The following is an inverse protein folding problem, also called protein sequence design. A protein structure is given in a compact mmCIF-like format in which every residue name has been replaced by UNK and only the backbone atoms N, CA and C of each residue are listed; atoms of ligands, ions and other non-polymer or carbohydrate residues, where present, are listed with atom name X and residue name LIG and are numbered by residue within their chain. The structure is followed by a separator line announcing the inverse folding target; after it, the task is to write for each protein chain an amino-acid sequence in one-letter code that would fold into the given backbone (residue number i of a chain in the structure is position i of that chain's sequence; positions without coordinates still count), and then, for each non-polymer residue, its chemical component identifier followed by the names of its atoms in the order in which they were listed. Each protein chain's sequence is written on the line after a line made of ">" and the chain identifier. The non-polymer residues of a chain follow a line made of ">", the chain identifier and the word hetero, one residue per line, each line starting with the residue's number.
data_IF_104808294537
#
_entry.id   IF_104808294537
#
_cell.length_a   1.000
_cell.length_b   1.000
_cell.length_c   1.000
_cell.angle_alpha   90.00
_cell.angle_beta   90.00
_cell.angle_gamma   90.00
#
_symmetry.space_group_name_H-M   'P 1'
#
loop_
_entity.id
_entity.type
_entity.pdbx_description
1 polymer ?
#
# COMPACT_ATOMS: atom_id res chain seq x y z
N UNK A 1 11.91 -10.02 5.61
CA UNK A 1 11.48 -9.10 5.90
C UNK A 1 12.19 -7.90 6.03
N UNK A 2 13.21 -7.17 4.70
CA UNK A 2 14.07 -6.45 4.24
C UNK A 2 13.92 -5.12 5.42
N UNK A 3 15.09 -4.65 5.88
CA UNK A 3 15.54 -3.45 6.71
C UNK A 3 14.74 -2.55 6.63
N UNK A 4 14.65 -1.87 4.90
CA UNK A 4 13.83 -0.98 4.54
C UNK A 4 12.16 -0.73 5.28
N UNK A 5 11.66 -1.84 5.56
CA UNK A 5 10.05 -1.82 6.21
C UNK A 5 10.37 -1.23 7.76
N UNK A 6 11.43 -1.69 8.58
CA UNK A 6 11.91 -1.29 9.95
C UNK A 6 12.20 -0.21 10.29
N UNK A 7 12.38 0.72 9.41
CA UNK A 7 13.39 1.84 9.38
C UNK A 7 12.34 3.11 9.07
N UNK A 8 11.05 2.27 8.86
CA UNK A 8 9.95 3.24 8.12
C UNK A 8 9.26 3.92 9.31
N UNK A 9 8.72 5.09 9.32
CA UNK A 9 8.34 5.70 10.72
C UNK A 9 6.59 5.48 10.96
N UNK A 10 5.97 4.41 12.52
CA UNK A 10 4.61 3.82 12.62
C UNK A 10 3.44 5.10 12.65
N UNK A 11 3.99 6.36 12.15
CA UNK A 11 3.08 7.31 12.83
C UNK A 11 3.44 8.10 10.95
N UNK A 12 2.54 8.04 10.34
CA UNK A 12 2.33 8.44 9.09
C UNK A 12 2.24 9.74 8.52
N UNK A 13 3.04 10.76 8.51
CA UNK A 13 2.99 11.98 8.59
C UNK A 13 3.08 12.69 7.30
N UNK A 14 3.82 11.35 6.45
CA UNK A 14 4.16 11.77 5.06
C UNK A 14 4.41 10.46 4.57
N UNK A 15 3.55 10.36 3.44
CA UNK A 15 3.16 9.18 2.67
C UNK A 15 4.14 8.89 1.07
N UNK A 16 5.67 8.32 1.08
CA UNK A 16 6.22 8.16 -0.09
C UNK A 16 5.66 7.38 -1.24
N UNK A 17 5.06 8.60 -1.76
CA UNK A 17 4.33 7.66 -2.85
C UNK A 17 4.64 6.59 -3.86
N UNK A 18 5.92 6.92 -4.04
CA UNK A 18 7.37 6.02 -5.27
C UNK A 18 7.30 4.86 -4.34
N UNK A 19 7.27 4.91 -3.09
CA UNK A 19 7.56 3.46 -2.33
C UNK A 19 6.82 2.94 -2.31
N UNK A 20 5.24 3.37 -2.06
CA UNK A 20 4.08 2.60 -1.84
C UNK A 20 3.45 2.10 -3.13
N UNK A 21 4.07 2.57 -4.42
CA UNK A 21 3.37 2.26 -5.94
C UNK A 21 4.21 1.32 -6.28
N UNK A 22 6.08 1.26 -5.45
CA UNK A 22 6.57 0.69 -5.77
C UNK A 22 6.31 -1.36 -4.96
N UNK A 23 5.22 -0.97 -3.64
CA UNK A 23 4.59 -2.09 -2.91
C UNK A 23 3.51 -3.04 -3.30
N UNK A 24 2.66 -2.02 -4.27
CA UNK A 24 1.49 -1.98 -4.77
C UNK A 24 1.47 -3.31 -5.77
N UNK A 25 0.78 -4.59 -5.91
CA UNK A 25 1.41 -5.11 -7.02
C UNK A 25 -0.07 -5.03 -8.19
N UNK A 26 -0.96 -4.48 -7.94
CA UNK A 26 -2.32 -4.40 -8.36
C UNK A 26 -3.28 -3.51 -7.78
N UNK A 27 -3.87 -2.65 -8.54
CA UNK A 27 -4.42 -1.95 -8.16
C UNK A 27 -6.16 -2.08 -8.94
N UNK A 28 -7.15 -2.87 -8.32
CA UNK A 28 -8.70 -3.04 -9.07
C UNK A 28 -9.33 -1.79 -8.48
N UNK A 29 -10.28 -1.12 -9.16
CA UNK A 29 -11.14 0.00 -9.06
C UNK A 29 -12.61 -0.73 -9.62
N UNK A 30 -13.42 -0.60 -8.48
CA UNK A 30 -14.94 -0.68 -8.75
C UNK A 30 -15.71 0.44 -8.47
N UNK A 31 -16.78 0.64 -8.79
CA UNK A 31 -18.11 1.13 -8.82
C UNK A 31 -17.61 2.01 -7.43
N UNK A 32 -17.98 1.38 -6.42
CA UNK A 32 -17.59 2.23 -5.19
C UNK A 32 -16.46 2.41 -4.26
N UNK A 33 -15.30 1.51 -4.80
CA UNK A 33 -14.69 0.85 -3.78
C UNK A 33 -13.23 0.96 -4.36
N UNK A 34 -12.36 0.52 -4.26
CA UNK A 34 -10.98 0.59 -4.14
C UNK A 34 -10.27 -1.20 -3.88
N UNK A 35 -9.62 -1.62 -4.61
CA UNK A 35 -8.94 -2.68 -3.68
C UNK A 35 -7.09 -2.53 -4.24
N UNK A 36 -6.77 -2.82 -3.09
CA UNK A 36 -4.99 -2.66 -3.60
C UNK A 36 -4.06 -4.19 -3.30
N UNK A 37 -3.44 -4.82 -4.01
CA UNK A 37 -3.10 -5.92 -3.91
C UNK A 37 -1.72 -5.59 -3.32
N UNK A 38 -0.70 -5.61 -2.50
CA UNK A 38 0.59 -5.47 -2.03
C UNK A 38 1.27 -6.63 -2.69
N UNK A 39 2.56 -6.95 -3.04
CA UNK A 39 3.42 -8.24 -3.34
C UNK A 39 3.57 -8.86 -2.08
N UNK A 40 3.30 -8.21 -0.73
CA UNK A 40 3.53 -8.87 0.33
C UNK A 40 2.07 -9.97 -0.13
N UNK A 41 1.59 -9.91 -0.59
CA UNK A 41 -0.55 -10.77 -0.77
C UNK A 41 -0.79 -10.06 0.32
N UNK A 42 -0.62 -8.81 0.50
CA UNK A 42 -1.79 -8.28 1.87
C UNK A 42 -2.91 -7.63 0.44
N UNK A 43 -3.96 -7.93 0.87
CA UNK A 43 -5.34 -7.21 0.35
C UNK A 43 -5.85 -5.89 1.32
N UNK A 44 -6.01 -4.71 0.95
CA UNK A 44 -6.57 -3.63 1.76
C UNK A 44 -7.63 -3.26 0.32
N UNK A 45 -9.16 -3.04 1.14
CA UNK A 45 -9.98 -2.52 0.57
C UNK A 45 -10.01 -1.11 0.85
N UNK A 46 -10.14 0.07 0.38
CA UNK A 46 -10.58 1.17 0.99
C UNK A 46 -11.73 1.57 0.04
N UNK A 47 -12.84 1.89 0.96
CA UNK A 47 -14.18 2.35 0.86
C UNK A 47 -14.37 3.79 0.74
N UNK A 48 -15.31 4.65 0.38
CA UNK A 48 -15.30 5.96 -0.13
C UNK A 48 -15.60 6.79 1.68
#
# INVERSE_FOLDING_TARGET
>A
MGTLLREQPTDIVECDEPLVWGLIEKVTVYEDKFAAEFKSGISVDINE
#
